data_IF_724143505462
#
_entry.id   IF_724143505462
#
_cell.length_a   1.000
_cell.length_b   1.000
_cell.length_c   1.000
_cell.angle_alpha   90.00
_cell.angle_beta   90.00
_cell.angle_gamma   90.00
#
_symmetry.space_group_name_H-M   'P 1'
#
loop_
_entity.id
_entity.type
_entity.pdbx_description
1 polymer ?
#
# COMPACT_ATOMS: atom_id res chain seq x y z
N UNK A 1 3.57 -9.84 1.73
CA UNK A 1 4.05 -8.39 1.41
C UNK A 1 2.56 -7.48 0.64
N UNK A 2 3.00 -6.41 0.98
CA UNK A 2 1.98 -5.65 -0.05
C UNK A 2 2.35 -5.57 -1.15
N UNK A 3 2.61 -5.61 -2.04
CA UNK A 3 2.84 -5.83 -3.04
C UNK A 3 1.93 -7.07 -3.93
N UNK A 4 2.34 -8.09 -3.10
CA UNK A 4 0.79 -9.26 -3.47
C UNK A 4 -0.16 -8.88 -2.94
N UNK A 5 -0.11 -8.01 -1.52
CA UNK A 5 -1.81 -7.58 -1.45
C UNK A 5 -2.53 -6.65 -2.17
N UNK A 6 -1.32 -5.71 -2.91
CA UNK A 6 -2.08 -4.84 -3.87
C UNK A 6 -2.57 -5.59 -5.29
N UNK A 7 -2.28 -6.66 -5.52
CA UNK A 7 -2.16 -7.42 -6.77
C UNK A 7 -4.11 -8.43 -6.67
N UNK A 8 -3.58 -8.76 -5.15
CA UNK A 8 -4.80 -8.86 -4.88
C UNK A 8 -6.55 -8.04 -4.59
N UNK A 9 -5.74 -7.27 -4.26
CA UNK A 9 -6.99 -6.13 -4.00
C UNK A 9 -6.96 -5.26 -5.75
N UNK A 10 -6.50 -5.47 -7.04
CA UNK A 10 -6.88 -5.28 -8.29
C UNK A 10 -7.54 -6.67 -8.80
N UNK A 11 -7.18 -7.54 -8.00
CA UNK A 11 -8.18 -9.03 -8.74
C UNK A 11 -9.67 -8.90 -8.02
N UNK A 12 -9.25 -8.44 -6.88
CA UNK A 12 -11.08 -8.35 -6.13
C UNK A 12 -11.62 -7.40 -6.69
N UNK A 13 -11.07 -5.92 -7.17
CA UNK A 13 -11.77 -5.10 -8.13
C UNK A 13 -12.55 -5.43 -9.19
N UNK A 14 -11.62 -6.73 -9.83
CA UNK A 14 -12.19 -6.64 -11.60
C UNK A 14 -13.52 -7.98 -10.75
N UNK A 15 -13.02 -8.88 -10.19
CA UNK A 15 -14.06 -9.63 -9.78
C UNK A 15 -15.57 -9.08 -9.47
N UNK A 16 -15.75 -7.73 -8.37
CA UNK A 16 -16.86 -6.92 -8.12
C UNK A 16 -17.16 -6.35 -9.34
N UNK A 17 -16.62 -5.49 -10.15
CA UNK A 17 -16.61 -4.55 -11.25
C UNK A 17 -16.91 -5.42 -12.50
N UNK A 18 -16.75 -6.86 -12.83
CA UNK A 18 -16.83 -7.10 -13.90
C UNK A 18 -15.99 -6.90 -15.30
N UNK A 19 -15.03 -5.40 -14.69
CA UNK A 19 -14.47 -4.75 -15.72
C UNK A 19 -12.90 -5.10 -15.54
N UNK A 20 -11.98 -5.08 -16.78
CA UNK A 20 -10.92 -5.30 -17.12
C UNK A 20 -9.69 -4.07 -17.07
N UNK A 21 -10.35 -2.99 -16.88
CA UNK A 21 -9.04 -1.81 -17.11
C UNK A 21 -8.51 -1.39 -15.81
N UNK A 22 -7.61 -1.53 -15.89
CA UNK A 22 -7.18 -0.69 -14.25
C UNK A 22 -5.86 0.16 -14.56
N UNK A 23 -6.14 1.44 -13.82
CA UNK A 23 -5.62 2.90 -13.94
C UNK A 23 -4.68 2.90 -12.87
N UNK A 24 -3.12 3.00 -12.99
CA UNK A 24 -2.30 3.25 -11.85
C UNK A 24 -1.80 4.40 -11.73
N UNK A 25 -1.86 4.56 -10.46
CA UNK A 25 -0.93 6.04 -10.27
C UNK A 25 0.38 6.20 -10.70
N UNK A 26 0.81 7.01 -11.30
CA UNK A 26 2.41 7.12 -11.87
C UNK A 26 3.12 7.21 -10.88
N UNK A 27 3.03 7.89 -9.50
CA UNK A 27 3.28 7.59 -8.35
C UNK A 27 3.59 5.90 -7.43
N UNK A 28 2.95 5.35 -7.51
CA UNK A 28 3.07 4.10 -7.14
C UNK A 28 4.75 3.63 -7.28
N UNK A 29 4.95 2.94 -6.25
CA UNK A 29 6.15 1.86 -6.22
C UNK A 29 6.40 1.04 -7.40
N UNK A 30 6.86 1.21 -8.15
CA UNK A 30 7.34 0.56 -9.59
C UNK A 30 7.27 -1.01 -9.47
N UNK A 31 8.10 -1.59 -8.46
CA UNK A 31 8.02 -2.95 -8.12
C UNK A 31 6.26 -3.13 -8.16
N UNK A 32 5.47 -2.70 -7.55
CA UNK A 32 4.56 -2.75 -7.09
C UNK A 32 3.68 -3.04 -8.24
N UNK A 33 3.81 -1.96 -9.35
CA UNK A 33 3.09 -1.92 -11.04
C UNK A 33 3.55 -3.65 -11.28
N UNK A 34 5.07 -3.66 -11.67
CA UNK A 34 4.99 -4.53 -11.92
C UNK A 34 4.74 -6.02 -11.70
N UNK A 35 4.47 -6.29 -10.11
CA UNK A 35 3.75 -7.31 -9.29
C UNK A 35 2.04 -7.40 -9.92
N UNK A 36 1.65 -6.13 -9.87
CA UNK A 36 0.26 -5.98 -10.56
C UNK A 36 0.40 -6.65 -12.09
N UNK A 37 1.11 -5.95 -13.35
CA UNK A 37 1.19 -6.59 -14.34
C UNK A 37 1.50 -7.93 -14.39
N UNK A 38 2.50 -8.80 -13.89
CA UNK A 38 2.77 -10.04 -13.79
C UNK A 38 1.54 -11.29 -13.10
N UNK A 39 0.57 -10.63 -12.26
CA UNK A 39 0.07 -11.37 -11.16
C UNK A 39 -0.84 -11.24 -12.12
N UNK A 40 -1.77 -10.57 -12.35
CA UNK A 40 -2.73 -9.56 -12.95
C UNK A 40 -3.41 -9.88 -14.52
N UNK A 41 -2.01 -9.54 -15.14
CA UNK A 41 -2.13 -9.54 -16.54
C UNK A 41 -2.74 -10.77 -17.29
N UNK A 42 -3.97 -10.77 -18.60
CA UNK A 42 -4.34 -11.77 -19.44
C UNK A 42 -4.45 -10.70 -20.19
N UNK A 43 -5.05 -11.69 -21.58
CA UNK A 43 -5.14 -11.23 -22.48
C UNK A 43 -6.22 -9.87 -23.07
N UNK A 44 -6.91 -9.90 -22.43
CA UNK A 44 -8.14 -9.51 -21.90
C UNK A 44 -8.10 -8.08 -20.89
N UNK A 45 -6.79 -7.76 -20.16
CA UNK A 45 -6.66 -7.01 -19.16
C UNK A 45 -5.93 -5.64 -20.31
N UNK A 46 -5.94 -4.26 -19.17
CA UNK A 46 -5.79 -3.17 -20.05
C UNK A 46 -5.13 -2.62 -18.97
N UNK A 47 -3.95 -2.72 -18.51
CA UNK A 47 -3.16 -2.06 -17.38
C UNK A 47 -2.65 -0.73 -17.92
N UNK A 48 -2.62 0.72 -17.43
CA UNK A 48 -2.76 2.03 -17.69
C UNK A 48 -1.54 1.95 -16.38
N UNK A 49 -0.38 1.80 -17.20
CA UNK A 49 0.84 2.41 -15.64
C UNK A 49 1.82 2.70 -16.75
N UNK A 50 2.28 4.27 -16.12
CA UNK A 50 3.29 5.49 -16.72
C UNK A 50 4.16 6.37 -15.10
N UNK A 51 5.18 5.47 -15.07
CA UNK A 51 5.96 5.85 -14.09
C UNK A 51 6.61 7.59 -13.63
N UNK A 52 6.16 8.21 -13.49
CA UNK A 52 6.44 9.15 -12.91
C UNK A 52 6.50 9.85 -11.52
N UNK A 53 7.19 11.54 -11.25
CA UNK A 53 7.49 11.95 -10.06
C UNK A 53 6.32 12.86 -9.75
N UNK A 54 5.21 12.95 -10.73
CA UNK A 54 4.10 13.99 -10.71
C UNK A 54 2.74 13.46 -10.70
N UNK A 55 2.39 13.56 -9.21
CA UNK A 55 0.88 13.01 -9.11
C UNK A 55 0.22 14.29 -9.43
N UNK A 56 -0.61 14.31 -10.29
CA UNK A 56 -1.66 15.20 -10.63
C UNK A 56 -3.04 13.94 -10.45
N UNK A 57 -4.11 14.73 -10.32
CA UNK A 57 -5.48 14.00 -9.95
C UNK A 57 -5.94 14.31 -11.17
N UNK A 58 -5.99 15.46 -12.35
CA UNK A 58 -6.69 16.08 -13.08
C UNK A 58 -6.28 14.94 -14.18
N UNK A 59 -5.24 14.33 -14.38
CA UNK A 59 -4.53 13.90 -15.51
C UNK A 59 -4.86 12.21 -14.91
N UNK A 60 -4.88 12.01 -13.84
CA UNK A 60 -5.23 10.56 -13.79
C UNK A 60 -6.88 10.21 -13.78
N UNK A 61 -7.61 11.70 -13.30
CA UNK A 61 -9.32 11.46 -13.89
C UNK A 61 -9.14 11.15 -14.95
N UNK A 62 -8.81 12.24 -16.03
CA UNK A 62 -8.72 11.88 -17.23
C UNK A 62 -8.39 10.49 -17.63
N UNK A 63 -7.75 9.32 -17.24
CA UNK A 63 -7.56 8.05 -17.84
C UNK A 63 -9.04 7.44 -17.53
N UNK A 64 -9.92 8.09 -16.37
CA UNK A 64 -11.03 6.74 -15.74
C UNK A 64 -12.64 7.18 -16.81
N UNK A 65 -13.04 5.83 -17.36
CA UNK A 65 -14.27 5.69 -17.78
C UNK A 65 -14.67 4.60 -17.33
N UNK A 66 -16.22 4.75 -18.02
CA UNK A 66 -17.36 3.54 -17.60
C UNK A 66 -16.43 2.03 -17.60
N UNK A 67 -15.54 1.87 -18.02
CA UNK A 67 -15.33 0.46 -18.29
C UNK A 67 -13.47 -0.02 -17.53
N UNK A 68 -13.32 0.88 -16.79
CA UNK A 68 -12.41 1.16 -15.29
C UNK A 68 -12.51 0.40 -14.30
N UNK A 69 -11.84 -1.33 -13.95
CA UNK A 69 -12.26 -1.59 -13.12
C UNK A 69 -11.91 -0.45 -11.39
N UNK A 70 -10.93 -0.56 -11.68
CA UNK A 70 -10.29 0.26 -10.26
C UNK A 70 -9.53 1.18 -10.93
N UNK A 71 -8.91 2.51 -10.12
CA UNK A 71 -8.08 2.83 -9.83
C UNK A 71 -6.71 2.74 -8.37
N UNK A 72 -5.47 2.61 -8.77
CA UNK A 72 -4.73 2.11 -7.62
C UNK A 72 -3.67 3.56 -7.88
N UNK A 73 -3.53 4.04 -6.00
CA UNK A 73 -3.54 4.94 -5.61
C UNK A 73 -2.24 4.76 -4.77
N UNK A 74 -0.84 5.31 -4.34
CA UNK A 74 0.21 4.89 -3.21
C UNK A 74 -0.45 6.62 -2.61
N UNK A 75 -0.61 6.09 -0.99
CA UNK A 75 -0.46 7.59 -0.08
C UNK A 75 0.29 7.26 1.51
N UNK A 76 1.37 7.61 1.78
CA UNK A 76 2.20 8.59 0.98
C UNK A 76 2.80 8.29 -0.14
N UNK A 77 2.92 9.15 -1.49
CA UNK A 77 3.39 8.07 -3.03
C UNK A 77 4.38 7.64 -2.36
N UNK A 78 5.80 7.11 -3.66
CA UNK A 78 6.47 6.74 -3.52
C UNK A 78 7.55 7.61 -3.76
N UNK A 79 7.63 8.98 -3.63
CA UNK A 79 8.59 9.96 -3.75
C UNK A 79 8.28 10.97 -2.44
N UNK A 80 7.16 10.26 -1.71
CA UNK A 80 7.12 10.43 -0.19
C UNK A 80 5.94 11.68 -0.25
N UNK A 81 5.63 12.06 -0.71
CA UNK A 81 4.48 13.23 -1.35
C UNK A 81 2.79 12.22 -0.41
N UNK A 82 1.94 13.39 0.19
CA UNK A 82 1.10 12.95 1.08
C UNK A 82 -0.22 13.91 -0.13
N UNK A 83 -1.21 13.12 -0.37
CA UNK A 83 -2.31 13.74 -0.99
C UNK A 83 -3.52 13.58 -0.38
N UNK A 84 -4.52 14.76 -1.05
CA UNK A 84 -5.88 14.52 -0.43
C UNK A 84 -6.23 13.65 -1.93
N UNK A 85 -7.33 12.29 -1.82
CA UNK A 85 -7.79 11.50 -2.35
C UNK A 85 -8.99 11.63 -2.52
N UNK A 86 -9.97 12.74 -2.01
CA UNK A 86 -11.92 12.05 -1.69
C UNK A 86 -12.10 12.95 -3.07
N UNK A 87 -11.71 13.78 -3.86
CA UNK A 87 -11.76 14.07 -5.15
C UNK A 87 -11.74 13.16 -6.62
N UNK A 88 -10.39 12.65 -6.16
CA UNK A 88 -10.21 11.06 -6.89
C UNK A 88 -11.39 10.05 -6.58
N UNK A 89 -11.45 10.19 -5.33
CA UNK A 89 -12.89 8.76 -4.66
C UNK A 89 -14.19 9.38 -5.43
N UNK A 90 -14.28 10.59 -5.39
CA UNK A 90 -16.09 10.84 -5.83
C UNK A 90 -15.71 10.54 -7.64
N UNK A 91 -14.89 11.20 -8.47
CA UNK A 91 -15.24 11.09 -9.53
C UNK A 91 -14.87 9.52 -10.19
N UNK A 92 -14.26 8.66 -9.41
CA UNK A 92 -13.78 7.02 -9.54
C UNK A 92 -15.50 6.21 -9.78
N UNK A 93 -16.02 6.85 -8.65
CA UNK A 93 -17.36 5.91 -7.60
C UNK A 93 -18.49 6.73 -9.29
N UNK A 94 -18.05 7.78 -9.57
CA UNK A 94 -18.99 8.35 -10.51
C UNK A 94 -19.03 7.50 -11.69
N UNK A 95 -18.12 6.82 -12.13
CA UNK A 95 -17.96 5.94 -13.56
C UNK A 95 -18.05 4.34 -12.77
N UNK A 96 -18.58 4.21 -11.61
CA UNK A 96 -18.14 2.57 -11.00
C UNK A 96 -17.17 1.95 -10.72
N UNK A 97 -16.38 2.41 -10.64
CA UNK A 97 -14.87 1.77 -10.14
C UNK A 97 -15.02 1.85 -9.12
N UNK A 98 -13.59 1.45 -8.46
CA UNK A 98 -13.38 1.13 -7.17
C UNK A 98 -11.64 1.93 -6.96
N UNK A 99 -11.82 2.67 -5.88
CA UNK A 99 -10.56 3.38 -5.31
C UNK A 99 -9.74 2.11 -4.12
N UNK A 100 -8.85 1.52 -4.90
CA UNK A 100 -7.98 1.00 -4.27
C UNK A 100 -6.57 1.88 -3.46
N UNK A 101 -6.67 1.64 -2.11
CA UNK A 101 -5.03 2.95 -1.62
C UNK A 101 -4.38 2.12 -1.10
N UNK A 102 -2.91 2.10 -1.67
CA UNK A 102 -1.79 1.39 -1.23
C UNK A 102 -0.93 2.45 -0.35
N UNK A 103 -0.70 1.34 0.94
CA UNK A 103 0.15 2.20 2.40
C UNK A 103 1.58 1.50 2.46
N UNK A 104 2.53 1.94 2.12
CA UNK A 104 3.62 1.31 2.14
C UNK A 104 4.37 1.39 3.40
N UNK A 105 4.05 2.68 3.78
CA UNK A 105 4.57 3.03 5.65
C UNK A 105 3.23 2.56 6.85
N UNK A 106 2.86 1.44 6.94
CA UNK A 106 1.85 1.87 7.86
C UNK A 106 1.87 2.21 8.94
N UNK A 107 2.73 3.44 9.30
CA UNK A 107 3.13 4.22 10.84
C UNK A 107 2.41 5.23 10.13
N UNK A 108 2.27 5.74 9.13
CA UNK A 108 1.37 7.00 8.47
C UNK A 108 0.29 7.00 8.79
N UNK A 109 -0.37 5.73 9.27
CA UNK A 109 -1.91 5.46 9.58
C UNK A 109 -2.34 6.22 10.90
N UNK A 110 -0.96 6.26 11.72
CA UNK A 110 -1.12 6.92 12.92
C UNK A 110 -1.02 8.72 12.93
N UNK A 111 -0.75 8.95 12.05
CA UNK A 111 -1.31 10.59 11.82
C UNK A 111 -1.53 11.54 10.68
N UNK A 112 -2.22 10.26 9.80
CA UNK A 112 -2.27 10.77 8.48
C UNK A 112 -4.17 10.62 8.95
N UNK A 113 -5.14 11.25 7.61
CA UNK A 113 -6.31 10.98 7.89
C UNK A 113 -6.29 9.70 6.96
N UNK A 114 -7.13 8.51 7.47
CA UNK A 114 -7.12 7.31 7.08
C UNK A 114 -8.03 7.14 5.20
N UNK A 115 -7.04 6.14 4.49
CA UNK A 115 -7.81 6.30 3.04
C UNK A 115 -9.24 5.57 3.00
N UNK A 116 -9.70 5.26 4.22
CA UNK A 116 -11.40 4.92 4.11
C UNK A 116 -11.79 6.19 4.46
N UNK A 117 -11.57 6.98 5.23
CA UNK A 117 -12.30 8.20 5.53
C UNK A 117 -11.88 9.27 3.87
N UNK A 118 -10.64 8.99 3.07
CA UNK A 118 -10.87 9.61 2.11
C UNK A 118 -11.28 8.98 0.79
N UNK A 119 -12.20 8.09 1.60
CA UNK A 119 -13.20 7.50 0.22
C UNK A 119 -12.49 5.97 -0.79
N UNK A 120 -11.72 5.39 -0.09
CA UNK A 120 -11.04 4.09 -0.16
C UNK A 120 -11.66 3.16 -0.32
N UNK A 121 -12.16 1.98 -1.47
CA UNK A 121 -12.91 1.10 -1.00
C UNK A 121 -11.91 0.17 -0.74
N UNK A 122 -10.75 0.00 -1.31
CA UNK A 122 -9.81 -1.20 -0.28
C UNK A 122 -8.48 -0.60 -0.18
N UNK A 123 -8.22 -0.93 0.89
CA UNK A 123 -6.81 -0.79 1.04
C UNK A 123 -5.88 -2.09 1.18
N UNK A 124 -4.56 -1.87 0.55
CA UNK A 124 -3.42 -2.71 0.74
C UNK A 124 -2.42 -1.98 1.32
N UNK A 125 -1.70 -2.41 2.33
CA UNK A 125 -0.70 -2.34 3.32
C UNK A 125 0.36 -3.09 3.22
N UNK A 126 1.75 -2.33 3.15
CA UNK A 126 2.73 -3.55 4.18
C UNK A 126 2.96 -3.03 5.64
N UNK A 127 2.75 -4.12 6.04
CA UNK A 127 3.00 -4.08 7.88
C UNK A 127 3.90 -4.82 8.25
N UNK A 128 5.36 -4.38 7.89
CA UNK A 128 6.65 -4.72 8.15
C UNK A 128 7.01 -3.93 9.54
N UNK A 129 7.29 -2.29 9.38
CA UNK A 129 7.16 -1.80 10.35
C UNK A 129 6.75 -1.84 11.44
N UNK A 130 5.65 -2.79 11.75
CA UNK A 130 5.46 -3.19 13.39
C UNK A 130 5.57 -4.49 13.44
N UNK A 131 6.09 -4.78 14.22
CA UNK A 131 6.87 -6.18 14.80
C UNK A 131 7.42 -7.01 14.12
N UNK A 132 7.90 -6.51 12.84
CA UNK A 132 9.03 -7.62 11.71
C UNK A 132 9.66 -7.00 11.78
N UNK A 133 11.49 -7.30 12.09
CA UNK A 133 12.46 -6.85 11.82
C UNK A 133 13.29 -6.60 10.43
N UNK A 134 13.70 -5.70 10.42
CA UNK A 134 14.36 -5.67 8.76
C UNK A 134 15.28 -6.46 8.82
N UNK A 135 15.16 -7.59 7.71
CA UNK A 135 15.57 -8.46 7.56
C UNK A 135 16.37 -8.43 5.83
N UNK A 136 16.69 -7.37 5.17
CA UNK A 136 17.02 -7.19 4.29
C UNK A 136 16.54 -8.12 2.70
N UNK A 137 15.06 -8.37 2.71
CA UNK A 137 14.26 -8.92 1.88
C UNK A 137 13.29 -9.87 2.73
N UNK A 138 13.04 -9.83 3.60
CA UNK A 138 11.86 -9.90 4.10
C UNK A 138 12.04 -10.88 5.35
N UNK A 139 11.30 -11.26 6.12
CA UNK A 139 9.92 -11.85 5.75
C UNK A 139 9.02 -10.50 5.95
N UNK A 140 8.09 -10.21 5.12
CA UNK A 140 6.87 -9.16 4.97
C UNK A 140 5.48 -9.45 5.37
N UNK A 141 4.91 -8.43 5.56
CA UNK A 141 3.35 -9.12 5.52
C UNK A 141 2.60 -8.02 5.18
N UNK A 142 1.34 -8.52 4.06
CA UNK A 142 0.94 -7.83 3.38
C UNK A 142 -0.45 -7.84 4.46
N UNK A 143 -1.14 -6.40 4.37
CA UNK A 143 -2.26 -6.20 4.79
C UNK A 143 -3.82 -5.77 3.91
N UNK A 144 -4.78 -6.10 4.72
CA UNK A 144 -5.95 -5.68 3.27
C UNK A 144 -7.07 -5.48 4.28
N UNK A 145 -7.95 -4.55 3.54
CA UNK A 145 -9.18 -3.92 4.41
C UNK A 145 -10.16 -3.43 3.27
N UNK A 146 -11.23 -3.50 3.39
CA UNK A 146 -12.28 -3.24 2.71
C UNK A 146 -13.82 -2.78 2.94
N UNK A 147 -14.78 -2.02 2.41
CA UNK A 147 -15.89 -1.55 3.07
C UNK A 147 -16.87 -2.80 3.19
N UNK A 148 -17.42 -2.97 4.34
CA UNK A 148 -18.51 -4.57 4.47
C UNK A 148 -19.15 -5.32 3.21
N UNK A 149 -19.82 -3.58 2.38
CA UNK A 149 -20.34 -4.90 1.26
C UNK A 149 -19.66 -5.56 0.49
N UNK A 150 -18.37 -5.32 0.14
CA UNK A 150 -17.22 -6.50 -0.43
C UNK A 150 -16.22 -7.18 0.86
N UNK A 151 -17.08 -7.55 2.00
CA UNK A 151 -16.23 -8.65 2.65
C UNK A 151 -16.36 -9.97 1.79
N UNK A 152 -17.36 -10.45 1.16
CA UNK A 152 -17.43 -11.62 0.38
C UNK A 152 -16.62 -12.07 -0.66
N UNK A 153 -15.70 -10.80 -1.72
CA UNK A 153 -14.77 -11.10 -1.98
C UNK A 153 -13.57 -10.84 -1.62
N UNK A 154 -13.13 -10.58 -0.41
CA UNK A 154 -11.58 -10.70 0.07
C UNK A 154 -11.24 -11.69 0.12
N UNK A 155 -9.70 -11.85 -0.33
CA UNK A 155 -8.80 -13.02 -0.26
C UNK A 155 -8.70 -13.49 1.16
N UNK A 156 -8.15 -14.82 1.36
CA UNK A 156 -7.96 -15.30 1.88
C UNK A 156 -9.32 -15.73 3.11
N UNK A 157 -8.11 -16.27 4.42
CA UNK A 157 -9.10 -16.42 5.43
C UNK A 157 -9.32 -15.35 6.06
N UNK A 158 -11.19 -15.63 6.05
CA UNK A 158 -11.59 -14.64 7.21
C UNK A 158 -12.12 -15.80 8.89
N UNK A 159 -11.97 -14.99 10.11
CA UNK A 159 -12.11 -15.52 11.32
C UNK A 159 -13.49 -14.65 11.58
N UNK A 160 -14.49 -15.53 12.45
CA UNK A 160 -15.61 -14.93 12.95
C UNK A 160 -15.79 -15.29 14.11
N UNK A 161 -16.57 -14.29 15.21
CA UNK A 161 -16.42 -14.62 16.57
C UNK A 161 -18.35 -15.65 16.58
N UNK A 162 -18.31 -16.18 17.02
CA UNK A 162 -19.73 -17.08 17.27
C UNK A 162 -19.74 -17.49 18.77
N UNK A 163 -20.81 -18.10 19.65
CA UNK A 163 -21.07 -19.18 20.66
C UNK A 163 -20.90 -20.31 20.43
N UNK A 164 -20.80 -21.32 21.12
CA UNK A 164 -20.46 -23.10 21.52
C UNK A 164 -22.35 -23.43 22.02
N UNK A 165 -22.27 -24.43 22.12
CA UNK A 165 -23.41 -24.76 22.24
C UNK A 165 -23.93 -24.62 23.92
N UNK A 166 -23.31 -24.20 24.54
CA UNK A 166 -22.87 -23.80 25.95
C UNK A 166 -22.90 -21.88 26.08
N UNK A 167 -22.81 -21.61 25.24
CA UNK A 167 -22.78 -20.16 25.01
C UNK A 167 -21.41 -19.23 25.35
N UNK A 168 -20.69 -20.17 25.51
CA UNK A 168 -18.90 -20.20 25.62
C UNK A 168 -18.43 -19.31 24.10
N UNK A 169 -17.83 -18.28 24.41
CA UNK A 169 -17.46 -17.27 23.08
C UNK A 169 -16.15 -18.08 22.42
N UNK A 170 -16.64 -18.53 21.04
CA UNK A 170 -15.30 -19.26 20.26
C UNK A 170 -15.38 -18.50 19.04
N UNK A 171 -14.05 -19.01 18.16
CA UNK A 171 -13.89 -17.88 17.01
C UNK A 171 -13.80 -19.26 16.01
N UNK A 172 -14.59 -19.03 14.75
CA UNK A 172 -14.68 -19.99 13.27
C UNK A 172 -13.99 -19.76 12.10
N UNK A 173 -13.76 -20.48 11.42
CA UNK A 173 -13.15 -19.78 9.94
C UNK A 173 -14.43 -19.67 8.92
N UNK A 174 -14.85 -18.51 8.81
CA UNK A 174 -15.63 -18.13 8.38
C UNK A 174 -15.46 -18.05 6.75
N UNK A 175 -17.04 -18.40 5.57
CA UNK A 175 -17.14 -18.06 4.40
C UNK A 175 -16.05 -18.84 3.72
N UNK A 176 -15.46 -20.06 4.48
CA UNK A 176 -14.25 -21.02 4.06
C UNK A 176 -14.90 -21.73 2.08
N UNK A 177 -15.88 -21.11 1.80
CA UNK A 177 -16.31 -22.16 0.77
C UNK A 177 -15.86 -21.75 -0.98
N UNK A 178 -15.21 -20.24 -0.58
CA UNK A 178 -14.55 -19.23 -1.21
C UNK A 178 -13.13 -20.20 -1.47
N UNK A 179 -12.42 -21.31 -0.62
CA UNK A 179 -10.99 -20.58 -0.59
C UNK A 179 -10.82 -22.26 -1.48
N UNK A 180 -9.28 -22.02 -1.74
CA UNK A 180 -8.75 -22.98 -3.23
C UNK A 180 -9.06 -24.88 -2.74
N UNK A 181 -9.15 -24.91 -1.34
CA UNK A 181 -9.23 -26.45 -0.67
C UNK A 181 -10.38 -26.79 -1.23
N UNK A 182 -11.30 -25.95 -1.97
CA UNK A 182 -12.81 -26.31 -2.06
C UNK A 182 -12.99 -25.71 -3.30
N UNK A 183 -12.87 -24.94 -3.59
CA UNK A 183 -13.11 -24.14 -5.23
C UNK A 183 -12.11 -24.36 -5.90
N UNK A 184 -10.80 -25.01 -6.07
CA UNK A 184 -9.50 -25.20 -6.42
C UNK A 184 -9.21 -23.73 -7.58
N UNK A 185 -9.60 -24.05 -9.26
CA UNK A 185 -9.11 -23.14 -9.98
C UNK A 185 -10.28 -21.64 -9.99
N UNK A 186 -11.12 -21.82 -9.07
CA UNK A 186 -12.51 -20.89 -9.19
C UNK A 186 -12.38 -20.25 -7.71
N UNK A 187 -11.08 -19.97 -7.07
CA UNK A 187 -11.39 -19.67 -5.48
C UNK A 187 -11.26 -18.04 -5.76
N UNK A 188 -11.45 -17.82 -4.70
CA UNK A 188 -11.58 -15.95 -4.32
C UNK A 188 -9.70 -15.62 -4.78
N UNK A 189 -9.40 -16.06 -4.48
CA UNK A 189 -7.85 -16.47 -4.73
C UNK A 189 -6.85 -17.59 -4.08
N UNK A 190 -5.79 -18.10 -5.23
CA UNK A 190 -5.40 -19.09 -5.49
C UNK A 190 -3.74 -18.85 -4.52
N UNK A 191 -3.40 -17.66 -3.75
CA UNK A 191 -2.58 -17.18 -3.02
C UNK A 191 -2.46 -17.91 -1.56
N UNK A 192 -1.31 -18.72 -1.50
CA UNK A 192 -1.56 -20.09 -0.03
C UNK A 192 -0.98 -18.98 1.06
N UNK A 193 -1.49 -18.23 1.98
CA UNK A 193 -1.74 -17.04 2.96
C UNK A 193 -0.86 -18.05 3.95
N UNK A 194 0.48 -17.69 4.28
CA UNK A 194 1.04 -18.66 5.84
C UNK A 194 2.27 -17.66 6.07
N UNK A 195 2.02 -16.42 6.40
CA UNK A 195 2.67 -15.41 7.30
C UNK A 195 2.46 -15.34 8.53
N UNK A 196 1.66 -16.77 9.16
CA UNK A 196 1.17 -16.92 10.30
C UNK A 196 2.05 -16.13 11.73
N UNK A 197 3.57 -16.19 11.23
CA UNK A 197 4.63 -15.45 12.22
C UNK A 197 4.68 -14.44 12.29
N UNK A 198 4.72 -13.78 10.95
CA UNK A 198 4.84 -12.34 11.13
C UNK A 198 3.23 -11.70 10.96
N UNK A 199 2.29 -12.41 11.03
CA UNK A 199 1.04 -11.41 11.13
C UNK A 199 1.17 -11.79 12.88
N UNK A 200 1.50 -12.84 13.49
CA UNK A 200 1.05 -12.87 15.55
C UNK A 200 2.33 -11.82 15.21
N UNK A 201 3.31 -11.63 15.34
CA UNK A 201 4.45 -10.67 15.84
C UNK A 201 3.84 -9.16 15.36
N UNK A 202 2.85 -9.02 14.38
CA UNK A 202 2.36 -7.70 14.01
C UNK A 202 1.12 -7.83 14.87
N UNK A 203 0.03 -8.27 15.43
CA UNK A 203 -0.55 -8.04 16.03
C UNK A 203 -0.30 -7.81 17.48
N UNK A 204 0.62 -8.70 17.74
CA UNK A 204 1.03 -9.28 19.63
C UNK A 204 1.88 -7.05 19.12
N UNK A 205 2.44 -7.02 18.35
CA UNK A 205 3.10 -5.61 18.35
C UNK A 205 2.34 -4.31 18.40
N UNK A 206 1.15 -4.40 17.86
CA UNK A 206 0.48 -3.31 17.53
C UNK A 206 -1.17 -3.46 18.58
N UNK A 207 -1.27 -4.46 19.28
CA UNK A 207 -1.93 -4.68 20.70
C UNK A 207 -1.20 -4.05 21.90
N UNK A 208 0.16 -4.66 21.92
CA UNK A 208 0.73 -3.52 22.97
C UNK A 208 0.98 -2.05 23.05
N UNK A 209 1.28 -1.38 21.80
CA UNK A 209 1.19 -0.33 21.56
C UNK A 209 -0.04 0.73 21.62
N UNK A 210 -1.25 -0.21 21.41
CA UNK A 210 -2.65 0.21 21.79
C UNK A 210 -2.74 1.53 20.86
N UNK A 211 -3.78 2.68 20.58
CA UNK A 211 -3.91 3.34 20.08
C UNK A 211 -3.31 4.77 19.96
N UNK A 212 -2.66 5.02 21.70
CA UNK A 212 -2.35 6.30 22.44
C UNK A 212 -0.22 5.41 21.83
N UNK A 213 -0.30 4.63 22.00
CA UNK A 213 1.01 4.24 21.84
C UNK A 213 1.22 3.83 20.15
N UNK A 214 0.73 3.83 19.21
CA UNK A 214 0.64 4.06 17.34
C UNK A 214 0.77 5.28 17.23
N UNK A 215 -0.04 6.18 17.80
CA UNK A 215 0.13 7.86 17.29
C UNK A 215 1.01 8.28 18.24
N UNK A 216 1.75 7.70 19.22
CA UNK A 216 3.06 8.44 19.39
C UNK A 216 4.13 8.29 18.84
N UNK A 217 4.00 6.72 18.15
CA UNK A 217 5.62 6.50 17.15
C UNK A 217 5.34 6.92 16.03
N UNK A 218 3.93 7.37 15.31
CA UNK A 218 3.96 7.53 14.32
C UNK A 218 4.77 8.93 14.48
N UNK A 219 3.71 10.09 15.41
CA UNK A 219 4.15 11.50 15.65
C UNK A 219 6.31 11.24 15.74
N UNK A 220 6.70 10.48 16.41
CA UNK A 220 8.21 10.34 16.58
C UNK A 220 8.41 10.31 15.54
N UNK A 221 8.18 9.32 14.65
CA UNK A 221 9.08 9.07 13.13
C UNK A 221 8.85 10.07 12.57
N UNK A 222 7.90 10.85 12.06
CA UNK A 222 7.77 12.29 11.81
C UNK A 222 8.82 13.29 11.84
N UNK A 223 8.43 13.34 13.37
CA UNK A 223 9.62 14.41 13.89
C UNK A 223 11.01 14.22 13.55
N UNK A 224 11.37 13.10 13.67
CA UNK A 224 12.58 12.84 13.01
C UNK A 224 12.83 12.94 11.84
N UNK A 225 12.35 12.61 10.58
CA UNK A 225 12.15 12.95 9.33
C UNK A 225 12.30 14.79 9.09
N UNK A 226 11.71 15.38 10.12
CA UNK A 226 11.43 16.70 9.80
C UNK A 226 12.49 17.04 10.59
N UNK A 227 13.43 17.11 11.47
CA UNK A 227 14.74 17.23 11.84
C UNK A 227 16.01 16.56 10.61
N UNK A 228 15.92 16.00 9.64
CA UNK A 228 16.92 15.80 8.67
C UNK A 228 16.42 16.25 7.79
N UNK A 229 15.26 16.81 7.44
CA UNK A 229 14.61 17.58 6.44
C UNK A 229 15.05 19.28 6.61
N UNK A 230 15.10 19.15 7.62
CA UNK A 230 15.46 20.73 8.47
C UNK A 230 17.35 21.16 8.26
N UNK A 231 17.90 19.54 8.42
CA UNK A 231 19.07 19.87 8.37
C UNK A 231 19.98 19.86 7.07
N UNK A 232 19.07 19.19 5.68
CA UNK A 232 19.51 18.98 4.44
C UNK A 232 19.04 20.55 3.73
N UNK A 233 17.93 21.16 3.85
CA UNK A 233 18.01 22.65 3.54
C UNK A 233 18.84 23.41 3.57
N UNK A 234 19.54 23.15 4.69
CA UNK A 234 20.55 24.19 5.25
C UNK A 234 22.32 23.72 3.91
N UNK A 235 22.29 22.72 3.35
CA UNK A 235 23.28 22.13 3.05
C UNK A 235 23.08 22.93 1.25
N UNK A 236 24.19 23.32 1.05
CA UNK A 236 24.27 23.86 -0.31
C UNK A 236 24.32 22.87 -1.33
N UNK A 237 23.13 23.15 -2.91
CA UNK A 237 23.02 22.33 -3.79
C UNK A 237 22.31 21.03 -3.00
N UNK A 238 21.56 21.15 -2.08
CA UNK A 238 20.65 19.92 -1.94
C UNK A 238 19.44 20.83 -1.64
N UNK A 239 18.54 20.23 -2.38
CA UNK A 239 16.86 20.79 -3.14
C UNK A 239 15.87 19.39 -2.58
N UNK A 240 15.09 19.65 -1.19
CA UNK A 240 14.27 18.73 -1.12
C UNK A 240 12.94 19.24 -2.23
N UNK A 241 12.32 18.26 -2.50
CA UNK A 241 11.18 18.25 -3.65
C UNK A 241 9.96 17.97 -3.06
N UNK A 242 9.71 17.40 -1.73
CA UNK A 242 8.06 17.48 -0.96
C UNK A 242 7.50 18.72 -0.54
N UNK A 243 6.55 19.01 -0.25
CA UNK A 243 6.29 20.08 0.59
C UNK A 243 5.39 19.57 1.70
N UNK A 244 4.83 18.35 1.56
CA UNK A 244 3.94 17.38 2.43
C UNK A 244 4.60 15.96 2.40
N UNK A 245 5.27 15.50 3.51
CA UNK A 245 5.61 14.17 3.60
C UNK A 245 5.48 13.54 5.04
N UNK A 246 5.60 12.32 5.03
CA UNK A 246 5.09 11.64 6.62
C UNK A 246 6.28 11.40 6.81
N UNK A 247 7.30 10.43 6.58
CA UNK A 247 8.78 9.70 7.08
C UNK A 247 9.66 9.32 5.95
N UNK A 248 8.90 9.71 4.74
CA UNK A 248 10.20 9.89 3.54
C UNK A 248 9.90 10.66 2.30
N UNK A 249 10.98 11.17 1.72
CA UNK A 249 10.96 12.57 1.02
C UNK A 249 12.31 12.41 -0.43
N UNK A 250 12.32 12.97 -1.19
CA UNK A 250 12.63 13.34 -2.20
C UNK A 250 13.66 14.11 -2.25
N UNK A 251 15.04 14.10 -2.00
CA UNK A 251 15.99 15.22 -2.78
C UNK A 251 16.77 14.58 -3.94
N UNK A 252 16.99 16.20 -4.40
CA UNK A 252 17.80 16.67 -5.62
C UNK A 252 19.33 16.64 -5.35
N UNK A 253 20.07 16.19 -5.28
CA UNK A 253 21.62 16.32 -5.04
C UNK A 253 22.40 16.95 -5.91
N UNK A 254 23.42 17.60 -5.35
CA UNK A 254 24.36 18.64 -6.51
C UNK A 254 25.54 17.34 -7.06
N UNK A 255 25.38 15.95 -6.89
CA UNK A 255 26.04 15.09 -7.56
C UNK A 255 25.12 14.26 -8.05
N UNK A 256 25.52 13.00 -8.95
CA UNK A 256 25.31 11.88 -9.15
C UNK A 256 24.31 11.14 -7.84
N UNK A 257 23.25 10.75 -7.88
CA UNK A 257 22.58 10.20 -6.32
C UNK A 257 23.42 8.99 -6.43
N UNK A 258 23.83 8.06 -7.62
CA UNK A 258 24.51 6.44 -7.04
C UNK A 258 25.80 6.50 -6.89
N UNK A 259 26.52 7.82 -7.35
CA UNK A 259 27.66 8.45 -6.39
C UNK A 259 27.61 8.47 -4.90
N UNK A 260 26.66 9.49 -5.28
CA UNK A 260 26.34 9.42 -3.31
C UNK A 260 25.85 8.63 -2.28
N UNK A 261 25.48 7.59 -3.00
CA UNK A 261 24.73 6.23 -2.08
C UNK A 261 25.86 5.81 -1.95
N UNK A 262 26.58 5.07 -3.05
CA UNK A 262 27.85 4.75 -2.66
C UNK A 262 28.98 4.97 -1.59
N UNK A 263 28.83 6.36 -2.10
CA UNK A 263 30.00 7.41 -1.21
C UNK A 263 29.32 7.06 0.54
N UNK A 264 27.83 7.35 1.17
CA UNK A 264 27.77 6.91 2.02
C UNK A 264 27.24 5.32 2.45
N UNK A 265 27.48 4.57 1.57
CA UNK A 265 27.35 2.94 1.80
C UNK A 265 28.80 2.47 2.53
N UNK A 266 30.07 3.86 1.91
CA UNK A 266 31.17 3.24 2.97
C UNK A 266 31.32 3.95 3.95
N UNK A 267 30.23 4.79 4.32
CA UNK A 267 30.39 5.26 6.05
C UNK A 267 29.44 3.96 6.59
N UNK A 268 28.77 3.37 6.18
CA UNK A 268 27.97 3.01 7.07
C UNK A 268 26.44 3.09 6.96
N UNK A 269 26.20 4.35 6.04
CA UNK A 269 24.75 4.68 6.08
C UNK A 269 24.11 4.63 4.93
N UNK A 270 22.94 3.81 4.81
CA UNK A 270 22.08 3.66 3.52
C UNK A 270 21.05 4.78 3.61
N UNK A 271 21.46 5.61 2.52
CA UNK A 271 21.15 6.49 1.74
C UNK A 271 19.82 7.26 1.72
N UNK A 272 18.87 6.27 1.00
CA UNK A 272 17.98 5.69 0.06
C UNK A 272 18.15 5.64 -1.35
N UNK A 273 17.33 5.34 -1.76
CA UNK A 273 17.40 4.42 -3.46
C UNK A 273 17.38 5.75 -4.47
N UNK A 274 18.39 5.71 -5.72
CA UNK A 274 18.50 6.94 -6.71
C UNK A 274 16.70 6.35 -7.43
N UNK A 275 16.11 7.05 -8.01
CA UNK A 275 15.36 7.20 -8.36
C UNK A 275 15.57 6.47 -10.02
N UNK A 276 16.66 7.04 -10.49
CA UNK A 276 17.30 6.52 -11.62
C UNK A 276 17.36 4.75 -11.63
N UNK A 277 17.42 4.49 -10.86
CA UNK A 277 17.63 2.88 -11.07
C UNK A 277 15.85 2.38 -11.01
N UNK A 278 14.95 2.89 -10.83
CA UNK A 278 13.52 2.69 -11.02
C UNK A 278 12.80 3.33 -11.62
N UNK A 279 13.51 4.53 -12.65
CA UNK A 279 12.89 4.97 -14.14
C UNK A 279 13.36 4.19 -15.22
N UNK A 280 13.30 2.66 -15.93
CA UNK A 280 13.90 2.21 -17.29
C UNK A 280 12.26 2.70 -17.81
#
# INVERSE_FOLDING_TARGET
DGSTSTAEAVSMAKRITKRNKVVISPTLHPQYAEVINTLISSNEDEIHYEFSENFEVEKLISKIDDSVSCVVVQNPDFFGSCHSLEQLAEYTHSMGALLIVVVNEIISLGMMKSPGEMGADIVACEGQSLGNPLNFGGPYIGLMSTKDKYVRQLPGRIVGETTDMNGEKGFVLTLATREQHIRREKATSNICTNSGLCSLAFTIHLSLLGEMGFKKLSKLNHEAAIKLYNKLKTLDGFEVKNNSFFNEFTVKLPIDASVFVEKMAEKGILAGVPVSRLSN
#
